data_IF_330594005227
#
_entry.id   IF_330594005227
#
_cell.length_a   1.000
_cell.length_b   1.000
_cell.length_c   1.000
_cell.angle_alpha   90.00
_cell.angle_beta   90.00
_cell.angle_gamma   90.00
#
_symmetry.space_group_name_H-M   'P 1'
#
loop_
_entity.id
_entity.type
_entity.pdbx_description
1 polymer ?
#
# COMPACT_ATOMS: atom_id res chain seq x y z
N UNK A 1 14.06 -24.22 26.24
CA UNK A 1 13.61 -23.75 24.80
C UNK A 1 12.20 -23.70 25.91
N UNK A 2 11.76 -23.21 27.15
CA UNK A 2 11.24 -23.26 27.76
C UNK A 2 10.81 -22.05 29.34
N UNK A 3 11.72 -21.58 29.24
CA UNK A 3 12.18 -20.37 30.36
C UNK A 3 11.74 -18.12 29.44
N UNK A 4 12.39 -18.54 28.26
CA UNK A 4 12.05 -17.35 27.66
C UNK A 4 10.41 -16.72 27.35
N UNK A 5 9.87 -18.04 26.89
CA UNK A 5 8.66 -17.99 25.93
C UNK A 5 7.48 -17.51 27.70
N UNK A 6 8.49 -18.47 28.53
CA UNK A 6 7.76 -17.74 30.24
C UNK A 6 7.62 -16.49 30.61
N UNK A 7 8.92 -16.03 30.32
CA UNK A 7 9.21 -14.78 30.81
C UNK A 7 8.53 -13.42 30.36
N UNK A 8 9.01 -13.57 28.73
CA UNK A 8 8.03 -12.63 27.78
C UNK A 8 6.66 -12.77 27.78
N UNK A 9 6.03 -13.75 28.17
CA UNK A 9 4.41 -13.76 28.59
C UNK A 9 3.95 -13.36 29.94
N UNK A 10 4.99 -13.24 31.08
CA UNK A 10 4.71 -13.02 32.32
C UNK A 10 4.53 -11.57 32.26
N UNK A 11 5.90 -11.15 31.77
CA UNK A 11 6.22 -9.28 31.43
C UNK A 11 5.10 -8.71 30.54
N UNK A 12 4.70 -8.96 29.30
CA UNK A 12 3.24 -8.63 28.62
C UNK A 12 2.24 -8.51 29.42
N UNK A 13 1.60 -9.36 30.44
CA UNK A 13 0.61 -8.87 31.14
C UNK A 13 0.53 -7.68 32.32
N UNK A 14 1.45 -7.42 32.00
CA UNK A 14 1.95 -6.32 33.22
C UNK A 14 2.87 -4.84 32.67
N UNK A 15 3.36 -4.57 31.71
CA UNK A 15 3.59 -3.34 31.07
C UNK A 15 4.36 -3.79 29.17
N UNK A 16 3.21 -3.52 28.48
CA UNK A 16 3.52 -3.21 27.10
C UNK A 16 5.06 -2.27 26.47
N UNK A 17 5.04 -1.48 27.69
CA UNK A 17 6.34 -0.89 27.45
C UNK A 17 7.07 -1.27 27.54
N UNK A 18 7.42 -2.05 28.74
CA UNK A 18 8.57 -2.98 29.57
C UNK A 18 9.08 -4.20 28.33
N UNK A 19 8.15 -4.77 27.32
CA UNK A 19 8.16 -5.81 26.12
C UNK A 19 8.90 -4.72 24.90
N UNK A 20 8.15 -3.73 24.97
CA UNK A 20 8.96 -2.75 23.50
C UNK A 20 10.51 -2.77 23.74
N UNK A 21 10.86 -2.24 25.39
CA UNK A 21 11.87 -1.71 25.55
C UNK A 21 13.17 -2.89 25.28
N UNK A 22 12.61 -4.09 25.43
CA UNK A 22 13.19 -5.37 25.93
C UNK A 22 13.87 -6.05 24.53
N UNK A 23 12.86 -5.64 23.51
CA UNK A 23 12.93 -6.23 22.13
C UNK A 23 13.79 -5.32 21.66
N UNK A 24 13.93 -3.81 21.77
CA UNK A 24 14.97 -3.04 21.69
C UNK A 24 16.13 -3.36 22.24
N UNK A 25 16.11 -3.72 23.20
CA UNK A 25 17.87 -4.01 23.75
C UNK A 25 18.58 -4.91 23.52
N UNK A 26 17.52 -6.18 22.67
CA UNK A 26 18.27 -7.15 21.65
C UNK A 26 18.52 -7.20 20.35
N UNK A 27 18.14 -5.80 19.74
CA UNK A 27 18.25 -5.57 18.12
C UNK A 27 16.87 -5.56 17.68
N UNK A 28 15.74 -5.82 18.30
CA UNK A 28 14.45 -7.13 17.48
C UNK A 28 13.89 -7.68 17.77
N UNK A 29 12.69 -8.30 17.71
CA UNK A 29 11.91 -9.41 17.80
C UNK A 29 12.41 -10.41 16.91
N UNK A 30 12.79 -11.38 17.48
CA UNK A 30 13.02 -12.72 16.96
C UNK A 30 10.98 -13.68 16.24
N UNK A 31 11.21 -14.47 15.45
CA UNK A 31 10.61 -15.08 14.81
C UNK A 31 9.23 -15.35 15.89
N UNK A 32 9.79 -16.12 17.00
CA UNK A 32 8.96 -16.26 17.92
C UNK A 32 8.36 -15.82 18.70
N UNK A 33 8.54 -14.16 18.94
CA UNK A 33 8.08 -12.82 19.22
C UNK A 33 6.98 -12.42 18.84
N UNK A 34 7.06 -12.55 17.56
CA UNK A 34 6.11 -12.13 16.71
C UNK A 34 3.93 -11.98 17.09
N UNK A 35 4.20 -13.25 17.21
CA UNK A 35 2.66 -13.65 17.87
C UNK A 35 2.71 -12.70 19.02
N UNK A 36 3.29 -12.36 20.19
CA UNK A 36 3.68 -12.04 21.10
C UNK A 36 3.20 -10.26 21.05
N UNK A 37 4.04 -9.89 19.76
CA UNK A 37 4.23 -8.21 19.85
C UNK A 37 2.71 -7.92 19.09
N UNK A 38 1.93 -9.01 17.94
CA UNK A 38 1.38 -8.30 17.58
C UNK A 38 -0.07 -8.75 18.66
N UNK A 39 -0.06 -9.58 19.40
CA UNK A 39 -0.87 -9.44 20.62
C UNK A 39 -1.20 -7.70 21.47
N UNK A 40 0.29 -7.61 21.75
CA UNK A 40 0.50 -6.08 22.21
C UNK A 40 -0.47 -5.26 21.58
N UNK A 41 0.07 -5.21 19.91
CA UNK A 41 -0.56 -3.93 19.51
C UNK A 41 -1.99 -3.96 18.72
N UNK A 42 -2.71 -5.02 19.22
CA UNK A 42 -3.98 -5.45 19.21
C UNK A 42 -4.43 -5.37 20.94
N UNK A 43 -4.20 -5.81 21.56
CA UNK A 43 -4.75 -5.26 23.19
C UNK A 43 -3.50 -3.69 23.38
N UNK A 44 -3.28 -2.90 22.72
CA UNK A 44 -3.32 -1.39 22.83
C UNK A 44 -4.16 -0.69 22.41
N UNK A 45 -4.60 -1.23 20.74
CA UNK A 45 -5.71 -0.55 19.86
C UNK A 45 -6.58 -0.26 20.05
N UNK A 46 -7.46 -1.66 20.81
CA UNK A 46 -8.81 -2.08 21.93
C UNK A 46 -8.44 -0.61 22.86
N UNK A 47 -7.74 0.13 23.43
CA UNK A 47 -7.75 1.36 24.68
C UNK A 47 -7.35 2.30 23.96
N UNK A 48 -8.25 3.21 24.77
CA UNK A 48 -8.78 4.48 24.30
C UNK A 48 -7.40 5.32 24.75
N UNK A 49 -5.60 5.54 24.17
CA UNK A 49 -4.93 5.65 24.31
C UNK A 49 -4.88 7.33 24.17
N UNK A 50 -4.65 8.21 25.55
CA UNK A 50 -4.34 9.23 25.03
C UNK A 50 -3.34 9.76 24.33
N UNK A 51 -2.38 11.04 23.86
CA UNK A 51 -2.27 11.57 22.78
C UNK A 51 -0.93 11.86 23.60
N UNK A 52 -0.69 11.74 24.64
CA UNK A 52 0.59 11.51 26.06
C UNK A 52 1.05 10.15 25.66
N UNK A 53 0.12 9.28 25.94
CA UNK A 53 0.30 7.86 25.99
C UNK A 53 0.90 7.17 24.23
N UNK A 54 0.44 7.70 23.38
CA UNK A 54 0.88 7.00 22.44
C UNK A 54 1.90 8.15 21.72
N UNK A 55 2.93 9.41 22.41
CA UNK A 55 3.85 10.14 22.56
C UNK A 55 4.90 9.04 23.13
N UNK A 56 3.99 8.71 24.87
CA UNK A 56 5.22 7.45 25.39
C UNK A 56 5.90 6.42 24.98
N UNK A 57 4.50 5.85 23.95
CA UNK A 57 5.07 4.52 23.10
C UNK A 57 5.94 4.91 22.07
N UNK A 58 5.91 6.26 21.30
CA UNK A 58 7.37 6.41 20.05
C UNK A 58 8.66 6.80 20.62
N UNK A 59 7.94 7.15 22.08
CA UNK A 59 9.58 7.67 22.64
C UNK A 59 10.27 6.78 23.32
N UNK A 60 10.05 5.27 22.79
CA UNK A 60 11.05 4.17 22.89
C UNK A 60 12.17 4.04 21.69
N UNK A 61 11.87 4.77 20.33
CA UNK A 61 11.99 4.72 19.27
C UNK A 61 13.27 6.25 19.44
N UNK A 62 14.79 5.45 19.64
CA UNK A 62 15.90 6.55 19.43
C UNK A 62 15.71 7.23 18.02
N UNK A 63 16.49 8.43 18.12
CA UNK A 63 16.81 8.76 16.65
C UNK A 63 17.43 8.03 15.53
N UNK A 64 18.55 7.48 16.10
CA UNK A 64 19.27 6.22 15.38
C UNK A 64 18.19 5.11 14.73
N UNK A 65 17.21 4.94 15.18
CA UNK A 65 15.82 3.43 14.66
C UNK A 65 15.33 4.13 14.14
N UNK A 66 14.88 5.59 14.44
CA UNK A 66 13.84 6.40 13.21
C UNK A 66 14.81 6.94 12.16
N UNK A 67 15.40 6.74 12.08
CA UNK A 67 16.66 6.86 10.59
C UNK A 67 17.03 6.04 9.65
N UNK A 68 17.03 4.46 10.62
CA UNK A 68 17.82 3.76 9.98
C UNK A 68 16.77 2.21 9.64
N UNK A 69 15.69 2.20 10.13
CA UNK A 69 14.13 1.55 10.19
C UNK A 69 13.54 1.43 8.75
N UNK A 70 12.92 0.73 8.32
CA UNK A 70 11.36 1.13 7.70
C UNK A 70 10.34 1.54 8.69
N UNK A 71 10.25 1.14 10.21
CA UNK A 71 9.03 1.69 10.92
C UNK A 71 9.43 3.18 11.28
N UNK A 72 10.90 3.72 11.79
CA UNK A 72 10.88 4.83 11.77
C UNK A 72 11.17 5.71 10.33
N UNK A 73 11.17 5.07 9.18
CA UNK A 73 10.80 5.88 7.97
C UNK A 73 9.09 6.43 8.22
N UNK A 74 8.68 5.14 8.22
CA UNK A 74 6.77 5.58 8.42
C UNK A 74 6.31 6.22 9.37
N UNK A 75 6.66 6.53 10.38
CA UNK A 75 6.59 7.51 11.63
C UNK A 75 7.24 8.98 10.95
N UNK A 76 8.26 8.89 10.03
CA UNK A 76 8.95 10.47 10.04
C UNK A 76 8.21 10.82 9.03
N UNK A 77 7.32 10.05 8.09
CA UNK A 77 7.07 10.64 6.50
C UNK A 77 8.01 11.68 5.80
N UNK A 78 8.97 11.37 5.78
CA UNK A 78 9.86 12.31 4.38
C UNK A 78 9.38 13.34 3.86
N UNK A 79 8.12 12.46 3.22
CA UNK A 79 7.68 13.31 2.27
C UNK A 79 6.31 13.42 2.20
N UNK A 80 5.91 13.81 3.72
CA UNK A 80 4.41 14.75 4.06
C UNK A 80 3.60 13.79 4.43
N UNK A 81 3.37 12.53 3.58
CA UNK A 81 2.12 11.74 3.94
C UNK A 81 2.42 10.26 4.32
N UNK A 82 1.72 9.67 4.85
CA UNK A 82 2.18 7.95 4.66
C UNK A 82 1.56 7.05 3.52
N UNK A 83 2.63 6.26 3.58
CA UNK A 83 2.37 5.74 2.00
C UNK A 83 3.01 6.07 1.07
N UNK A 84 4.00 7.34 1.24
CA UNK A 84 4.54 7.49 0.19
C UNK A 84 5.37 6.82 -0.89
N UNK A 85 5.73 7.19 -1.78
CA UNK A 85 5.88 6.33 -2.86
C UNK A 85 7.44 5.67 -2.19
N UNK A 86 8.22 6.12 -1.56
CA UNK A 86 9.52 5.76 -1.33
C UNK A 86 9.38 4.49 0.03
N UNK A 87 8.54 4.73 0.91
CA UNK A 87 8.22 3.69 1.81
C UNK A 87 7.50 2.39 1.26
N UNK A 88 6.59 2.42 -0.22
CA UNK A 88 6.01 1.70 -0.89
C UNK A 88 7.28 0.91 -1.78
N UNK A 89 8.32 1.65 -2.48
CA UNK A 89 8.87 1.23 -3.17
C UNK A 89 10.25 0.15 -2.39
N UNK A 90 10.00 0.57 -0.91
CA UNK A 90 11.20 -0.38 0.15
C UNK A 90 10.04 -1.77 0.32
N UNK A 91 8.71 -1.25 0.72
CA UNK A 91 7.97 -2.65 1.10
C UNK A 91 8.13 -3.35 -0.17
N UNK A 92 8.35 -2.89 -1.91
CA UNK A 92 8.13 -3.43 -2.54
C UNK A 92 9.60 -4.58 -2.87
N UNK A 93 10.91 -3.82 -2.40
CA UNK A 93 12.03 -4.58 -2.71
C UNK A 93 12.35 -5.38 -1.23
N UNK A 94 11.38 -5.30 -0.11
CA UNK A 94 11.91 -6.08 1.30
C UNK A 94 12.76 -5.05 1.62
N UNK A 95 13.44 -4.00 1.27
CA UNK A 95 14.32 -3.05 2.18
C UNK A 95 14.80 -3.53 3.63
N UNK A 96 15.57 -3.85 3.92
CA UNK A 96 15.88 -3.84 5.22
C UNK A 96 17.45 -2.48 5.78
N UNK A 97 17.86 -2.31 6.92
CA UNK A 97 18.71 -1.18 7.53
C UNK A 97 20.00 -2.32 6.98
N UNK A 98 21.12 -1.15 6.52
CA UNK A 98 22.33 -1.93 6.51
C UNK A 98 22.90 -2.38 7.92
N UNK A 99 22.51 -1.33 8.93
CA UNK A 99 22.95 -2.01 10.52
C UNK A 99 22.21 -3.23 11.07
N UNK A 100 23.04 -3.51 11.38
CA UNK A 100 22.97 -5.47 11.82
C UNK A 100 21.51 -5.46 13.02
N UNK A 101 21.49 -4.33 13.79
CA UNK A 101 20.67 -4.47 14.89
C UNK A 101 19.49 -3.80 14.89
N UNK A 102 18.98 -3.29 13.91
CA UNK A 102 17.63 -3.00 13.11
C UNK A 102 16.81 -4.11 12.14
N UNK A 103 18.27 -4.97 11.23
CA UNK A 103 17.01 -6.00 10.58
C UNK A 103 16.41 -6.51 10.69
N UNK A 104 16.08 -6.95 12.42
CA UNK A 104 15.22 -7.75 12.85
C UNK A 104 13.96 -7.04 13.01
N UNK A 105 13.56 -5.76 13.03
CA UNK A 105 12.65 -4.85 13.19
C UNK A 105 12.19 -4.43 11.73
N UNK A 106 12.62 -4.69 10.67
CA UNK A 106 12.28 -4.41 9.07
C UNK A 106 12.24 -5.67 8.78
N UNK A 107 12.39 -6.66 9.94
CA UNK A 107 11.71 -8.05 8.83
C UNK A 107 10.51 -8.49 9.94
N UNK A 108 10.47 -7.84 10.96
CA UNK A 108 8.96 -7.84 11.71
C UNK A 108 7.96 -6.90 10.87
N UNK A 109 8.36 -6.07 10.26
CA UNK A 109 7.73 -4.65 9.04
C UNK A 109 7.17 -5.60 8.21
N UNK A 110 8.10 -6.33 7.70
CA UNK A 110 7.48 -6.70 5.77
C UNK A 110 6.95 -8.24 6.53
N UNK A 111 7.02 -8.55 7.42
CA UNK A 111 6.04 -9.47 8.14
C UNK A 111 4.76 -9.35 8.04
N UNK A 112 4.84 -8.30 8.40
CA UNK A 112 3.05 -7.71 8.82
C UNK A 112 1.86 -7.84 7.60
N UNK A 113 0.99 -8.20 7.99
CA UNK A 113 -0.29 -8.41 6.79
C UNK A 113 -0.03 -7.54 5.47
N UNK A 114 -0.10 -5.99 6.08
CA UNK A 114 -0.34 -4.84 5.30
C UNK A 114 0.93 -4.77 4.18
N UNK A 115 2.35 -4.66 4.25
CA UNK A 115 3.04 -4.88 3.53
C UNK A 115 3.37 -6.12 2.49
N UNK A 116 2.76 -7.23 2.75
CA UNK A 116 2.53 -8.73 2.18
C UNK A 116 1.45 -8.01 1.52
N UNK A 117 0.25 -7.92 1.59
CA UNK A 117 -0.46 -6.96 0.50
C UNK A 117 -0.51 -6.29 -0.05
N UNK A 118 0.91 -5.10 0.00
CA UNK A 118 1.37 -4.29 -0.59
C UNK A 118 1.90 -4.98 -2.08
N UNK A 119 2.89 -6.03 -1.67
CA UNK A 119 3.70 -7.12 -2.85
C UNK A 119 2.45 -7.72 -3.69
N UNK A 120 1.28 -8.21 -3.08
CA UNK A 120 0.83 -9.12 -3.29
C UNK A 120 -0.22 -8.18 -4.36
N UNK A 121 -0.32 -7.03 -4.27
CA UNK A 121 -0.83 -5.87 -5.24
C UNK A 121 -0.13 -5.92 -6.27
N UNK A 122 1.23 -5.66 -6.36
CA UNK A 122 1.96 -5.51 -7.26
C UNK A 122 2.01 -6.78 -8.54
N UNK A 123 2.36 -8.33 -7.99
CA UNK A 123 1.81 -9.43 -8.37
C UNK A 123 0.55 -9.51 -9.22
N UNK A 124 -0.43 -8.84 -8.54
CA UNK A 124 -1.65 -8.87 -9.40
C UNK A 124 -2.07 -7.75 -10.25
N UNK A 125 -1.18 -6.68 -10.23
CA UNK A 125 -1.20 -5.78 -11.12
C UNK A 125 -0.24 -6.13 -12.55
N UNK A 126 1.22 -7.12 -12.51
CA UNK A 126 1.46 -7.30 -13.39
C UNK A 126 1.06 -8.86 -13.96
N UNK A 127 0.07 -9.46 -12.93
CA UNK A 127 -0.51 -10.53 -14.09
C UNK A 127 -2.27 -9.63 -14.22
N UNK A 128 -2.65 -9.12 -13.76
CA UNK A 128 -3.38 -8.40 -14.69
C UNK A 128 -2.78 -7.95 -16.15
N UNK A 129 -2.01 -6.86 -16.46
CA UNK A 129 -1.34 -6.56 -17.35
C UNK A 129 -1.29 -7.45 -18.59
N UNK A 130 -0.65 -8.37 -17.63
CA UNK A 130 -0.03 -9.76 -18.66
C UNK A 130 -1.45 -10.42 -19.41
N UNK A 131 -2.46 -10.23 -18.71
CA UNK A 131 -3.51 -10.85 -19.34
C UNK A 131 -4.08 -9.95 -20.52
N UNK A 132 -4.04 -8.77 -19.99
CA UNK A 132 -4.32 -8.17 -21.03
C UNK A 132 -3.84 -8.14 -22.26
N UNK A 133 -2.33 -7.81 -22.59
CA UNK A 133 -1.59 -8.06 -23.23
C UNK A 133 -1.88 -9.16 -23.95
N UNK A 134 -2.09 -10.31 -23.92
CA UNK A 134 -2.18 -11.14 -24.34
C UNK A 134 -3.16 -11.46 -25.43
N UNK A 135 -4.41 -10.87 -25.47
CA UNK A 135 -5.51 -10.48 -26.73
C UNK A 135 -4.84 -9.47 -27.47
N UNK A 136 -4.58 -8.17 -26.85
CA UNK A 136 -4.05 -6.96 -27.53
C UNK A 136 -3.05 -6.14 -27.05
N UNK A 137 -2.53 -4.58 -27.77
CA UNK A 137 -2.10 -4.06 -27.07
C UNK A 137 -3.00 -2.92 -26.30
N UNK A 138 -2.26 -2.58 -25.01
CA UNK A 138 -3.13 -2.13 -23.95
C UNK A 138 -2.88 0.20 -24.07
N UNK A 139 -3.86 0.70 -23.78
CA UNK A 139 -3.60 2.06 -23.38
C UNK A 139 -3.72 1.78 -21.67
N UNK A 140 -2.75 2.28 -20.94
CA UNK A 140 -3.24 2.31 -19.63
C UNK A 140 -2.99 3.49 -19.08
N UNK A 141 -4.19 4.17 -17.87
CA UNK A 141 -3.94 4.90 -17.16
C UNK A 141 -3.85 4.35 -15.59
N UNK A 142 -2.66 4.96 -15.29
CA UNK A 142 -2.20 4.50 -14.27
C UNK A 142 -2.33 5.69 -13.06
N UNK A 143 -3.61 5.69 -11.80
CA UNK A 143 -3.27 6.95 -11.15
C UNK A 143 -2.51 6.97 -9.95
N UNK A 144 -2.26 8.01 -9.62
CA UNK A 144 -1.40 8.07 -7.81
C UNK A 144 -0.16 6.89 -8.38
N UNK A 145 0.34 7.04 -9.72
CA UNK A 145 1.05 5.95 -9.84
C UNK A 145 2.77 5.65 -8.95
N UNK A 146 2.70 6.39 -8.06
CA UNK A 146 3.63 5.99 -6.62
C UNK A 146 4.81 5.66 -7.78
N UNK A 147 5.72 5.08 -6.98
CA UNK A 147 7.01 4.58 -7.36
C UNK A 147 7.39 4.07 -8.88
N UNK A 148 6.06 3.53 -9.56
CA UNK A 148 6.48 3.13 -10.67
C UNK A 148 6.87 1.71 -10.79
N UNK A 149 7.68 1.32 -9.54
CA UNK A 149 8.14 -0.37 -9.84
C UNK A 149 7.27 -1.50 -9.83
N UNK A 150 5.99 -1.74 -9.78
CA UNK A 150 5.19 -2.46 -10.76
C UNK A 150 4.92 -2.43 -11.79
N UNK A 151 4.97 -1.21 -12.28
CA UNK A 151 5.20 -0.73 -14.29
C UNK A 151 6.70 -0.78 -14.78
N UNK A 152 7.48 -0.58 -14.48
CA UNK A 152 8.96 -1.09 -14.41
C UNK A 152 9.40 -2.06 -14.44
N UNK A 153 9.14 -3.63 -13.81
CA UNK A 153 8.75 -4.68 -13.78
C UNK A 153 7.93 -5.52 -14.49
N UNK A 154 6.56 -4.79 -14.48
CA UNK A 154 5.86 -5.15 -16.66
C UNK A 154 6.65 -4.87 -17.36
N UNK A 155 7.32 -3.34 -17.89
CA UNK A 155 7.89 -3.04 -18.82
C UNK A 155 9.00 -4.24 -18.90
N UNK A 156 9.68 -4.62 -17.62
CA UNK A 156 11.15 -5.25 -17.90
C UNK A 156 10.42 -6.51 -18.56
N UNK A 157 9.63 -7.16 -18.35
CA UNK A 157 9.15 -8.56 -18.79
C UNK A 157 8.29 -8.80 -20.05
N UNK A 158 8.38 -7.58 -20.45
CA UNK A 158 7.55 -7.09 -22.46
C UNK A 158 8.86 -7.66 -22.94
N UNK A 159 8.48 -8.53 -24.10
CA UNK A 159 9.15 -8.83 -25.40
C UNK A 159 8.77 -7.54 -26.09
N UNK A 160 7.85 -7.07 -26.13
CA UNK A 160 7.45 -5.62 -26.97
C UNK A 160 7.12 -4.79 -26.26
N UNK A 161 7.86 -3.84 -25.64
CA UNK A 161 7.31 -3.09 -24.77
C UNK A 161 6.14 -2.24 -25.22
N UNK A 162 6.30 -1.60 -26.32
CA UNK A 162 5.49 -0.75 -27.49
C UNK A 162 4.26 -1.53 -27.73
N UNK A 163 3.69 -2.54 -27.13
CA UNK A 163 2.54 -2.96 -26.54
C UNK A 163 1.59 -2.55 -25.34
N UNK A 164 2.63 -1.87 -24.57
CA UNK A 164 1.58 -1.20 -23.47
C UNK A 164 2.12 0.27 -23.70
N UNK A 165 1.49 1.22 -23.84
CA UNK A 165 0.98 2.03 -23.51
C UNK A 165 0.71 3.24 -22.55
N UNK A 166 1.19 3.80 -21.38
CA UNK A 166 1.01 4.32 -20.28
C UNK A 166 1.09 5.57 -20.04
N UNK A 167 -0.20 6.11 -19.38
CA UNK A 167 -0.10 7.92 -18.59
C UNK A 167 -0.23 7.84 -17.37
N UNK A 168 0.48 7.99 -16.53
CA UNK A 168 0.49 8.04 -15.23
C UNK A 168 0.43 9.73 -14.38
N UNK A 169 -0.49 9.57 -13.59
CA UNK A 169 -0.83 10.53 -13.30
C UNK A 169 -0.64 10.97 -11.73
N UNK A 170 0.72 11.69 -11.19
CA UNK A 170 0.58 11.70 -9.82
C UNK A 170 0.94 13.05 -9.35
N UNK A 171 0.52 13.67 -8.53
CA UNK A 171 0.61 14.58 -7.31
C UNK A 171 1.84 15.04 -6.86
N UNK A 172 2.83 13.75 -6.75
CA UNK A 172 4.26 14.27 -5.89
C UNK A 172 5.56 14.34 -6.85
N UNK A 173 6.48 15.30 -7.01
CA UNK A 173 7.04 15.08 -8.61
C UNK A 173 8.44 14.20 -7.74
N UNK A 174 8.67 14.12 -6.45
CA UNK A 174 9.53 13.15 -5.91
C UNK A 174 9.36 11.45 -6.01
N UNK A 175 7.77 10.96 -6.41
CA UNK A 175 7.15 10.22 -7.08
C UNK A 175 7.65 10.20 -8.50
N UNK A 176 7.53 11.15 -9.47
CA UNK A 176 7.55 11.29 -10.69
C UNK A 176 9.18 11.09 -10.92
N UNK A 177 9.77 11.96 -9.97
CA UNK A 177 11.30 11.94 -10.46
C UNK A 177 12.33 10.30 -10.31
N UNK A 178 11.36 9.56 -9.37
CA UNK A 178 12.19 8.20 -8.78
C UNK A 178 11.32 7.73 -10.29
N UNK A 179 10.39 7.28 -10.42
CA UNK A 179 9.22 6.68 -11.37
C UNK A 179 10.20 6.36 -12.49
N UNK A 180 10.61 8.10 -13.39
CA UNK A 180 11.20 8.25 -13.93
C UNK A 180 12.53 7.51 -14.33
N UNK A 181 13.49 7.75 -13.42
CA UNK A 181 14.70 6.89 -13.45
C UNK A 181 14.71 5.76 -13.01
N UNK A 182 13.79 5.03 -12.40
CA UNK A 182 13.61 3.40 -12.14
C UNK A 182 12.96 2.84 -13.64
N UNK A 183 12.30 3.71 -14.41
CA UNK A 183 11.57 3.34 -15.49
C UNK A 183 12.80 3.80 -16.82
N UNK A 184 13.68 4.49 -16.86
CA UNK A 184 14.16 5.37 -17.75
C UNK A 184 14.74 4.59 -18.92
N UNK A 185 14.85 3.09 -19.16
CA UNK A 185 14.36 2.27 -20.63
C UNK A 185 13.09 2.59 -21.32
N UNK A 186 11.94 2.74 -20.41
CA UNK A 186 10.85 2.97 -21.09
C UNK A 186 10.05 4.09 -21.05
N UNK A 187 10.83 4.93 -21.04
CA UNK A 187 10.40 6.62 -21.08
C UNK A 187 9.60 6.81 -22.14
N UNK A 188 9.98 6.31 -23.55
CA UNK A 188 9.26 6.38 -24.26
C UNK A 188 7.59 5.65 -25.00
N UNK A 189 7.54 4.79 -23.61
CA UNK A 189 6.48 4.46 -23.69
C UNK A 189 4.93 4.94 -22.54
N UNK A 190 5.70 5.84 -21.68
CA UNK A 190 5.18 6.27 -20.33
C UNK A 190 5.65 7.44 -20.49
N UNK A 191 4.31 8.43 -20.66
CA UNK A 191 3.85 9.82 -20.39
C UNK A 191 3.68 9.84 -18.78
N UNK A 192 4.26 10.92 -18.10
CA UNK A 192 3.96 10.96 -16.81
C UNK A 192 3.52 12.78 -16.57
N UNK A 193 2.15 12.71 -16.06
CA UNK A 193 1.62 14.29 -15.68
C UNK A 193 1.39 14.34 -13.82
N UNK A 194 2.11 15.31 -13.63
CA UNK A 194 2.32 16.20 -12.64
C UNK A 194 0.70 17.05 -12.04
N UNK A 195 -0.01 16.08 -11.85
CA UNK A 195 -1.50 16.89 -11.65
C UNK A 195 -2.34 16.07 -10.23
N UNK A 196 -3.23 16.86 -9.62
CA UNK A 196 -4.46 16.25 -8.64
C UNK A 196 -5.11 15.25 -9.81
N UNK A 197 -5.18 14.06 -9.49
CA UNK A 197 -6.28 13.45 -10.29
C UNK A 197 -7.95 13.99 -10.17
N UNK A 198 -8.25 14.35 -9.42
CA UNK A 198 -9.52 15.15 -9.25
C UNK A 198 -9.63 16.38 -10.18
N UNK A 199 -8.74 17.19 -10.58
CA UNK A 199 -8.58 18.23 -11.57
C UNK A 199 -7.69 17.63 -13.22
N UNK A 200 -7.80 16.40 -12.94
CA UNK A 200 -6.93 15.75 -14.21
C UNK A 200 -8.09 15.57 -15.35
N UNK A 201 -7.29 16.27 -16.25
CA UNK A 201 -8.44 15.71 -18.17
C UNK A 201 -7.95 15.39 -19.01
N UNK A 202 -8.16 14.70 -19.71
CA UNK A 202 -7.41 14.38 -21.14
C UNK A 202 -8.49 13.99 -22.06
N UNK A 203 -8.38 14.42 -23.37
CA UNK A 203 -9.47 13.96 -24.30
C UNK A 203 -8.72 12.25 -24.44
N UNK A 204 -8.15 11.67 -24.31
CA UNK A 204 -7.41 10.51 -24.56
C UNK A 204 -7.90 9.04 -23.80
N UNK A 205 -8.43 8.16 -24.69
CA UNK A 205 -8.87 6.68 -24.02
C UNK A 205 -8.29 5.90 -23.45
N UNK A 206 -8.41 5.64 -22.89
CA UNK A 206 -7.97 4.21 -22.19
C UNK A 206 -8.47 2.72 -21.97
N UNK A 207 -7.83 1.71 -22.55
CA UNK A 207 -8.17 0.15 -22.22
C UNK A 207 -8.61 -0.08 -20.63
N UNK A 208 -7.79 0.45 -20.06
CA UNK A 208 -7.76 0.20 -18.53
C UNK A 208 -7.28 1.55 -17.47
N UNK A 209 -7.80 1.58 -16.64
CA UNK A 209 -7.38 2.55 -15.60
C UNK A 209 -7.55 1.96 -14.58
N UNK A 210 -6.11 1.82 -14.11
CA UNK A 210 -5.38 1.13 -12.73
C UNK A 210 -5.23 2.28 -11.91
N UNK A 211 -5.65 2.17 -10.27
CA UNK A 211 -5.40 2.68 -9.31
C UNK A 211 -5.05 1.92 -8.51
N UNK A 212 -3.60 1.50 -7.67
CA UNK A 212 -3.69 0.88 -6.51
C UNK A 212 -4.09 1.03 -5.02
N UNK A 213 -4.24 2.24 -4.69
CA UNK A 213 -4.21 2.59 -3.19
C UNK A 213 -4.97 3.93 -2.82
N UNK A 214 -4.95 4.82 -4.37
CA UNK A 214 -5.70 5.90 -3.37
C UNK A 214 -6.89 6.00 -3.35
N UNK A 215 -7.75 5.08 -3.42
CA UNK A 215 -9.43 4.94 -3.10
C UNK A 215 -9.29 4.54 -1.34
N UNK A 216 -8.10 3.86 -0.78
CA UNK A 216 -7.76 3.69 0.76
C UNK A 216 -8.50 5.19 1.39
N UNK A 217 -7.89 6.36 0.61
CA UNK A 217 -8.28 7.67 1.19
C UNK A 217 -9.40 8.66 0.95
N UNK A 218 -10.25 8.20 -0.02
CA UNK A 218 -12.03 8.83 -0.39
C UNK A 218 -12.61 8.43 0.41
N UNK A 219 -13.31 9.39 1.20
CA UNK A 219 -14.31 9.34 1.57
C UNK A 219 -15.52 9.49 0.32
N UNK A 220 -16.31 8.88 0.59
CA UNK A 220 -17.89 8.09 -0.32
C UNK A 220 -17.88 9.11 -1.62
N UNK A 221 -18.04 10.18 -0.80
CA UNK A 221 -18.46 11.07 -2.06
C UNK A 221 -17.66 11.63 -3.21
N UNK A 222 -15.95 11.55 -2.80
CA UNK A 222 -14.63 11.97 -3.68
C UNK A 222 -14.57 10.19 -4.35
N UNK A 223 -14.97 9.29 -3.96
CA UNK A 223 -14.83 8.04 -4.35
C UNK A 223 -16.11 8.03 -5.07
N UNK A 224 -16.97 7.90 -5.19
CA UNK A 224 -18.28 8.20 -6.34
C UNK A 224 -17.84 9.18 -7.21
N UNK A 225 -17.16 10.06 -7.13
CA UNK A 225 -17.07 11.58 -8.11
C UNK A 225 -15.49 10.80 -9.02
N UNK A 226 -15.04 9.94 -8.46
CA UNK A 226 -13.34 9.89 -9.04
C UNK A 226 -13.58 8.78 -10.09
N UNK A 227 -14.83 7.52 -9.73
CA UNK A 227 -15.19 6.60 -10.36
C UNK A 227 -16.13 6.92 -11.67
N UNK A 228 -16.97 8.03 -11.53
CA UNK A 228 -17.69 8.60 -12.26
C UNK A 228 -16.68 9.23 -13.10
N UNK A 229 -15.83 9.89 -13.50
CA UNK A 229 -14.58 10.51 -13.94
C UNK A 229 -13.73 9.99 -15.05
N UNK A 230 -13.22 8.79 -14.10
CA UNK A 230 -12.57 7.51 -14.77
C UNK A 230 -13.56 7.00 -15.92
N UNK A 231 -14.72 6.69 -15.87
CA UNK A 231 -15.57 6.11 -16.77
C UNK A 231 -15.64 7.10 -18.17
N UNK A 232 -15.45 8.40 -18.13
CA UNK A 232 -15.25 9.25 -19.42
C UNK A 232 -13.63 9.21 -19.72
N UNK A 233 -13.08 8.54 -19.28
CA UNK A 233 -11.48 8.13 -19.84
C UNK A 233 -11.34 6.47 -20.32
N UNK A 234 -12.41 6.05 -20.58
CA UNK A 234 -12.42 4.49 -21.13
C UNK A 234 -13.05 4.68 -22.27
N UNK A 235 -12.17 3.71 -23.08
CA UNK A 235 -12.33 3.22 -24.85
C UNK A 235 -14.00 2.48 -24.25
N UNK A 236 -14.77 2.13 -25.22
CA UNK A 236 -15.81 1.39 -25.14
C UNK A 236 -14.86 -0.14 -25.00
N UNK A 237 -15.98 -0.83 -24.19
CA UNK A 237 -15.15 -2.23 -23.53
C UNK A 237 -13.92 -2.00 -22.18
N UNK A 238 -13.73 -1.02 -22.04
CA UNK A 238 -12.80 -0.31 -21.14
C UNK A 238 -12.83 -1.05 -20.06
N UNK A 239 -12.06 -1.16 -18.99
CA UNK A 239 -12.40 -1.33 -17.54
C UNK A 239 -11.29 -0.69 -16.57
N UNK A 240 -12.35 -0.14 -15.12
CA UNK A 240 -11.44 0.69 -14.08
C UNK A 240 -11.00 -0.54 -13.55
N UNK A 241 -9.75 -0.98 -12.48
CA UNK A 241 -9.36 -1.69 -11.58
C UNK A 241 -8.94 -0.83 -10.49
N UNK A 242 -9.87 -0.47 -9.04
CA UNK A 242 -9.19 -0.03 -7.74
C UNK A 242 -8.70 -0.83 -6.49
N UNK A 243 -7.92 -0.51 -5.85
CA UNK A 243 -7.48 -1.60 -5.19
C UNK A 243 -8.29 -0.77 -3.88
N UNK A 244 -8.36 -1.35 -2.47
CA UNK A 244 -9.19 -0.98 -1.49
C UNK A 244 -8.79 -2.12 -0.32
N UNK A 245 -8.08 -1.35 0.71
CA UNK A 245 -7.90 -2.30 1.69
C UNK A 245 -8.98 -2.69 2.53
N UNK A 246 -9.31 -4.10 2.96
CA UNK A 246 -10.44 -4.64 3.37
C UNK A 246 -10.82 -4.33 4.59
N UNK A 247 -11.48 -4.64 5.26
CA UNK A 247 -12.01 -4.52 6.83
C UNK A 247 -11.15 -5.74 7.54
N UNK A 248 -10.98 -6.78 6.99
CA UNK A 248 -10.06 -7.75 7.35
C UNK A 248 -8.14 -7.36 7.10
N UNK A 249 -7.95 -6.30 7.97
CA UNK A 249 -6.08 -5.92 7.83
C UNK A 249 -5.83 -5.89 9.46
N UNK A 250 -5.14 -7.61 9.52
CA UNK A 250 -5.04 -7.55 11.06
C UNK A 250 -3.70 -7.05 11.32
N UNK A 251 -2.78 -5.72 10.29
CA UNK A 251 -1.88 -4.64 10.29
C UNK A 251 -2.28 -3.55 10.79
N UNK A 252 -3.76 -3.37 10.72
CA UNK A 252 -4.06 -1.95 10.95
C UNK A 252 -3.75 -1.47 12.49
N UNK A 253 -3.97 -1.77 13.63
CA UNK A 253 -3.10 -1.19 14.78
C UNK A 253 -2.01 -1.13 15.12
N UNK A 254 -0.75 -2.02 14.13
CA UNK A 254 0.59 -1.44 13.67
C UNK A 254 0.58 -0.57 13.04
N UNK A 255 -0.19 0.29 12.03
CA UNK A 255 -0.37 0.86 10.78
C UNK A 255 -0.59 2.32 11.96
N UNK A 256 -1.80 2.20 12.66
CA UNK A 256 -2.36 3.57 13.22
C UNK A 256 -1.76 4.21 14.75
N UNK A 257 -1.29 2.83 15.69
CA UNK A 257 -0.39 2.95 16.30
C UNK A 257 0.88 3.79 16.47
N UNK A 258 2.07 3.22 15.38
CA UNK A 258 3.33 3.83 15.05
C UNK A 258 3.63 4.11 13.50
N UNK A 259 2.11 4.44 12.64
CA UNK A 259 2.88 4.91 11.49
C UNK A 259 1.58 6.57 11.54
N UNK A 260 1.09 6.60 12.23
CA UNK A 260 -0.36 7.68 11.65
C UNK A 260 -1.09 6.98 10.74
N UNK A 261 -1.47 5.63 10.03
CA UNK A 261 -1.61 5.73 8.67
C UNK A 261 -2.95 5.14 8.88
N UNK A 262 -3.64 6.26 9.01
CA UNK A 262 -5.43 5.35 8.80
C UNK A 262 -5.78 5.88 7.09
N UNK A 263 -6.40 4.44 6.98
CA UNK A 263 -6.95 4.28 5.97
C UNK A 263 -8.26 4.19 6.23
N UNK A 264 -9.29 4.32 4.93
CA UNK A 264 -10.79 3.78 5.02
C UNK A 264 -11.07 2.38 4.39
N UNK A 265 -10.86 1.69 5.34
CA UNK A 265 -11.12 0.24 4.99
C UNK A 265 -12.40 -0.07 4.83
N UNK A 266 -12.40 -1.20 3.48
CA UNK A 266 -14.76 -0.69 3.08
C UNK A 266 -13.88 -2.75 2.83
N UNK A 267 -15.88 -3.24 2.95
CA UNK A 267 -16.14 -4.39 2.36
C UNK A 267 -15.87 -4.56 0.81
N UNK A 268 -16.10 -5.74 0.43
CA UNK A 268 -16.67 -6.00 -1.23
C UNK A 268 -18.08 -5.10 -1.30
N UNK A 269 -18.95 -4.95 -0.38
CA UNK A 269 -20.29 -5.05 0.08
C UNK A 269 -20.89 -3.13 -0.61
N UNK A 270 -19.57 -2.85 0.62
CA UNK A 270 -19.47 -0.96 0.57
C UNK A 270 -18.84 -0.74 -0.94
N UNK A 271 -17.65 -1.50 -1.32
CA UNK A 271 -17.38 -1.32 -2.66
C UNK A 271 -18.02 -0.89 -4.07
N UNK A 272 -18.84 -2.05 -3.40
CA UNK A 272 -20.06 -2.44 -5.00
C UNK A 272 -21.47 -0.96 -4.80
N UNK A 273 -22.05 -1.39 -3.12
CA UNK A 273 -22.36 0.06 -3.24
C UNK A 273 -21.89 1.55 -3.76
N UNK A 274 -20.66 2.07 -3.49
CA UNK A 274 -20.42 2.90 -4.62
C UNK A 274 -20.21 2.84 -5.66
N UNK A 275 -19.80 1.74 -6.42
CA UNK A 275 -19.97 1.87 -8.12
C UNK A 275 -21.21 1.71 -8.02
N UNK A 276 -22.05 1.14 -7.77
CA UNK A 276 -23.99 1.59 -7.40
C UNK A 276 -23.88 3.28 -7.94
N UNK A 277 -23.48 3.52 -6.37
CA UNK A 277 -23.64 5.28 -6.58
C UNK A 277 -23.19 6.01 -7.18
N UNK A 278 -22.02 5.71 -8.25
CA UNK A 278 -21.57 5.88 -9.15
C UNK A 278 -22.27 5.76 -10.97
N UNK A 279 -23.37 5.30 -10.71
CA UNK A 279 -23.99 4.98 -11.90
C UNK A 279 -23.55 3.45 -12.58
N UNK A 280 -22.88 2.45 -12.56
CA UNK A 280 -22.38 1.23 -13.17
C UNK A 280 -23.51 0.11 -12.30
N UNK A 281 -24.00 -0.52 -13.10
CA UNK A 281 -24.99 -1.59 -13.10
C UNK A 281 -24.33 -2.72 -12.41
N UNK A 282 -24.98 -3.26 -11.34
CA UNK A 282 -23.79 -4.94 -10.93
C UNK A 282 -23.29 -5.88 -11.30
N UNK A 283 -24.18 -5.86 -12.28
CA UNK A 283 -23.60 -7.19 -13.46
C UNK A 283 -21.86 -6.50 -14.22
N UNK A 284 -21.56 -5.45 -14.26
CA UNK A 284 -20.12 -4.58 -14.78
C UNK A 284 -19.51 -4.63 -13.33
N UNK A 285 -19.92 -4.86 -11.88
CA UNK A 285 -19.14 -4.90 -11.13
C UNK A 285 -18.55 -6.41 -10.35
N UNK A 286 -17.22 -6.52 -10.29
CA UNK A 286 -16.56 -7.65 -9.32
C UNK A 286 -15.47 -7.47 -8.48
N UNK A 287 -15.80 -7.91 -7.35
CA UNK A 287 -14.41 -7.95 -6.43
C UNK A 287 -13.57 -8.75 -5.71
N UNK A 288 -12.46 -9.14 -6.24
CA UNK A 288 -11.25 -10.22 -6.66
C UNK A 288 -10.37 -9.31 -5.63
N UNK A 289 -9.51 -10.24 -4.64
CA UNK A 289 -8.89 -9.95 -3.56
C UNK A 289 -7.23 -11.03 -3.54
N UNK A 290 -6.36 -10.20 -3.17
CA UNK A 290 -5.17 -10.72 -3.10
C UNK A 290 -4.82 -12.11 -1.82
N UNK A 291 -4.11 -12.91 -1.94
CA UNK A 291 -3.78 -14.52 -1.03
C UNK A 291 -4.34 -14.05 0.40
N UNK A 292 -4.05 -13.16 1.18
CA UNK A 292 -4.31 -12.65 2.26
C UNK A 292 -5.72 -12.13 2.60
N UNK A 293 -6.51 -11.61 1.42
CA UNK A 293 -7.38 -10.68 1.33
C UNK A 293 -7.87 -9.36 2.08
N UNK A 294 -6.19 -9.11 2.33
CA UNK A 294 -6.23 -7.73 3.02
C UNK A 294 -6.57 -6.57 2.09
N UNK A 295 -6.17 -6.81 0.72
CA UNK A 295 -6.29 -5.71 -0.43
C UNK A 295 -7.11 -6.20 -1.38
N UNK A 296 -8.48 -5.92 -1.69
CA UNK A 296 -9.45 -6.16 -2.25
C UNK A 296 -9.20 -5.48 -3.69
N UNK A 297 -9.31 -5.64 -4.91
CA UNK A 297 -9.39 -4.65 -6.85
C UNK A 297 -10.93 -5.24 -6.76
N UNK A 298 -11.80 -3.98 -7.21
CA UNK A 298 -13.25 -3.89 -7.58
C UNK A 298 -12.53 -3.57 -9.12
N UNK A 299 -12.97 -3.97 -9.59
CA UNK A 299 -13.32 -4.44 -11.40
C UNK A 299 -14.66 -3.74 -11.65
N UNK A 300 -14.43 -2.98 -12.74
CA UNK A 300 -15.81 -2.45 -13.15
C UNK A 300 -15.77 -2.44 -14.60
N UNK A 301 -16.21 -3.53 -15.77
CA UNK A 301 -16.31 -3.53 -16.86
C UNK A 301 -17.09 -2.59 -17.86
N UNK A 302 -16.82 -1.59 -18.43
CA UNK A 302 -17.80 -0.45 -19.10
C UNK A 302 -17.90 -0.90 -20.52
#
# INVERSE_FOLDING_TARGET
MNIVSNYLQSTVQSNPAMAIKDLLSKGGPDKIDYPVLDKILQDLANQDLSEEQLKGLRSFFDEKFMNNTMQGFGIRKPYGYSGDFKIIDMIYTEHTSELPEFVKWDQYFHKQAAPIAVRNRKTYFKSLIKSKLEKSQISLLNVASGPARDLCEVYLALSRPEQLQTSCVELDPNAIAHAKQLCSPFLSQIEFHQKNILRFQTEKKFDLVWSAGLFDYFEDRIFVMALKKFQTFLKPGGEIVIGNFSLENPSRPYMELFGDWYLIHRSPEELTSLAISAGFNANQISIQKEALGVNLFMHIQC
#
